data_IF_248788026150
#
_entry.id   IF_248788026150
#
_cell.length_a   1.000
_cell.length_b   1.000
_cell.length_c   1.000
_cell.angle_alpha   90.00
_cell.angle_beta   90.00
_cell.angle_gamma   90.00
#
_symmetry.space_group_name_H-M   'P 1'
#
loop_
_entity.id
_entity.type
_entity.pdbx_description
1 polymer ?
#
# COMPACT_ATOMS: atom_id res chain seq x y z
N UNK A 1 6.26 -22.33 -6.67
CA UNK A 1 6.70 -22.27 -7.47
C UNK A 1 7.96 -20.79 -7.58
N UNK A 2 8.84 -20.96 -7.78
CA UNK A 2 9.94 -20.25 -7.77
C UNK A 2 9.76 -19.56 -9.57
N UNK A 3 9.62 -18.51 -8.75
CA UNK A 3 9.66 -16.94 -9.77
C UNK A 3 10.48 -17.08 -10.89
N UNK A 4 11.87 -17.32 -10.67
CA UNK A 4 12.71 -18.29 -11.55
C UNK A 4 12.48 -19.12 -12.44
N UNK A 5 12.20 -20.15 -12.14
CA UNK A 5 10.97 -21.21 -13.01
C UNK A 5 10.48 -20.97 -14.11
N UNK A 6 9.32 -19.79 -14.02
CA UNK A 6 9.41 -18.79 -15.16
C UNK A 6 9.96 -18.18 -16.59
N UNK A 7 11.53 -18.06 -15.67
CA UNK A 7 11.99 -17.06 -16.66
C UNK A 7 12.99 -17.83 -17.59
N UNK A 8 13.04 -19.20 -17.58
CA UNK A 8 14.48 -19.56 -18.61
C UNK A 8 13.68 -19.89 -20.11
N UNK A 9 12.14 -19.77 -20.46
CA UNK A 9 11.68 -19.62 -21.41
C UNK A 9 10.91 -18.08 -22.14
N UNK A 10 10.66 -17.10 -21.20
CA UNK A 10 9.75 -16.31 -21.67
C UNK A 10 8.68 -16.03 -21.60
N UNK A 11 8.22 -17.43 -20.90
CA UNK A 11 7.06 -18.13 -20.83
C UNK A 11 6.16 -16.91 -20.33
N UNK A 12 5.30 -15.85 -20.72
CA UNK A 12 4.14 -15.33 -20.82
C UNK A 12 3.09 -15.95 -19.97
N UNK A 13 3.16 -16.96 -19.97
CA UNK A 13 2.01 -18.10 -19.22
C UNK A 13 2.39 -17.97 -17.17
N UNK A 14 3.55 -18.04 -17.26
CA UNK A 14 3.95 -18.17 -16.18
C UNK A 14 4.10 -17.04 -15.09
N UNK A 15 4.41 -16.05 -16.46
CA UNK A 15 4.31 -14.77 -15.67
C UNK A 15 2.93 -14.22 -15.66
N UNK A 16 1.77 -14.15 -16.28
CA UNK A 16 0.89 -14.28 -16.04
C UNK A 16 -0.07 -14.87 -14.86
N UNK A 17 0.66 -16.09 -14.05
CA UNK A 17 0.45 -16.52 -12.89
C UNK A 17 0.78 -15.60 -11.61
N UNK A 18 1.82 -14.80 -11.57
CA UNK A 18 2.55 -13.83 -10.54
C UNK A 18 1.57 -12.49 -11.23
N UNK A 19 1.52 -12.20 -12.04
CA UNK A 19 0.33 -10.90 -12.32
C UNK A 19 -0.47 -11.19 -11.92
N UNK A 20 -1.77 -12.63 -11.63
CA UNK A 20 -2.44 -13.07 -11.27
C UNK A 20 -2.65 -12.86 -9.52
N UNK A 21 -1.67 -13.72 -9.20
CA UNK A 21 -1.63 -13.57 -7.67
C UNK A 21 -0.73 -12.62 -7.13
N UNK A 22 -0.67 -11.52 -7.55
CA UNK A 22 0.18 -9.99 -6.62
C UNK A 22 -0.43 -9.11 -7.37
N UNK A 23 -1.19 -8.98 -8.22
CA UNK A 23 -1.89 -7.59 -9.71
C UNK A 23 -2.70 -6.87 -8.21
N UNK A 24 -3.48 -7.91 -7.26
CA UNK A 24 -4.20 -7.38 -6.19
C UNK A 24 -3.80 -6.55 -4.95
N UNK A 25 -2.34 -7.01 -4.82
CA UNK A 25 -2.17 -6.35 -3.90
C UNK A 25 -0.99 -5.33 -4.26
N UNK A 26 -0.50 -5.21 -5.41
CA UNK A 26 0.24 -4.31 -6.03
C UNK A 26 -1.05 -2.72 -6.22
N UNK A 27 -2.06 -3.24 -6.44
CA UNK A 27 -3.11 -2.11 -6.77
C UNK A 27 -3.24 -1.43 -5.34
N UNK A 28 -3.39 -2.23 -4.31
CA UNK A 28 -3.69 -2.21 -2.89
C UNK A 28 -2.85 -0.66 -2.58
N UNK A 29 -1.44 -1.54 -2.73
CA UNK A 29 -0.64 -0.45 -2.19
C UNK A 29 0.02 0.51 -3.30
N UNK A 30 -0.46 0.67 -4.41
CA UNK A 30 -0.01 1.87 -5.42
C UNK A 30 -1.15 2.88 -5.01
N UNK A 31 -2.84 1.99 -4.89
CA UNK A 31 -3.78 2.98 -4.28
C UNK A 31 -3.71 3.52 -2.81
N UNK A 32 -2.54 2.79 -1.77
CA UNK A 32 -2.49 3.85 -0.76
C UNK A 32 -1.65 4.82 -0.77
N UNK A 33 -0.66 4.91 -2.31
CA UNK A 33 0.23 6.24 -1.93
C UNK A 33 -0.26 7.18 -2.80
N UNK A 34 -1.28 6.93 -3.94
CA UNK A 34 -1.71 7.97 -4.95
C UNK A 34 -3.20 8.42 -5.06
N UNK A 35 -4.02 7.18 -4.06
CA UNK A 35 -5.26 7.66 -3.52
C UNK A 35 -6.56 7.60 -4.80
N UNK A 36 -6.03 7.07 -6.42
CA UNK A 36 -6.65 7.68 -7.22
C UNK A 36 -6.71 6.29 -7.86
N UNK A 37 -7.74 5.42 -7.76
CA UNK A 37 -8.01 3.78 -8.64
C UNK A 37 -7.69 3.78 -10.32
N UNK A 38 -7.67 5.04 -10.93
CA UNK A 38 -7.16 4.81 -12.51
C UNK A 38 -5.50 5.13 -12.06
N UNK A 39 -4.75 5.86 -11.47
CA UNK A 39 -3.51 6.05 -11.38
C UNK A 39 -3.03 4.66 -10.68
N UNK A 40 -3.86 4.51 -9.45
CA UNK A 40 -3.28 3.30 -8.98
C UNK A 40 -3.34 1.93 -9.74
N UNK A 41 -4.09 1.47 -10.65
CA UNK A 41 -4.13 1.31 -11.40
C UNK A 41 -3.25 0.87 -12.54
N UNK A 42 -2.74 1.97 -13.47
CA UNK A 42 -2.03 2.59 -14.07
C UNK A 42 -0.59 2.14 -13.46
N UNK A 43 -0.22 2.28 -12.41
CA UNK A 43 0.89 2.34 -11.57
C UNK A 43 1.54 0.91 -11.33
N UNK A 44 0.24 -0.07 -11.04
CA UNK A 44 0.10 -1.40 -10.46
C UNK A 44 0.67 -1.72 -12.42
N UNK A 45 0.21 -1.22 -13.28
CA UNK A 45 0.26 -2.20 -14.64
C UNK A 45 1.43 -1.93 -14.57
N UNK A 46 2.46 -0.75 -14.91
CA UNK A 46 3.49 0.17 -15.32
C UNK A 46 4.62 -1.01 -14.36
N UNK A 47 4.28 -1.06 -13.14
CA UNK A 47 5.49 -1.81 -12.39
C UNK A 47 5.17 -3.74 -12.93
N UNK A 48 4.25 -4.28 -13.11
CA UNK A 48 4.38 -5.46 -13.66
C UNK A 48 5.54 -5.37 -15.15
N UNK A 49 5.15 -3.97 -15.62
CA UNK A 49 5.73 -4.24 -17.07
C UNK A 49 7.32 -3.90 -16.39
N UNK A 50 7.56 -2.95 -15.96
CA UNK A 50 8.98 -3.08 -15.45
C UNK A 50 9.72 -4.31 -14.81
N UNK A 51 9.04 -4.91 -13.54
CA UNK A 51 9.17 -6.19 -12.91
C UNK A 51 9.36 -7.57 -14.42
N UNK A 52 8.60 -7.43 -15.43
CA UNK A 52 8.61 -8.10 -16.36
C UNK A 52 10.28 -8.29 -16.73
N UNK A 53 10.69 -6.82 -17.33
CA UNK A 53 12.01 -6.28 -17.96
C UNK A 53 13.56 -6.51 -17.26
N UNK A 54 12.65 -6.53 -15.75
CA UNK A 54 13.61 -7.01 -14.76
C UNK A 54 13.95 -8.15 -14.44
N UNK A 55 13.24 -9.30 -14.74
CA UNK A 55 12.93 -10.37 -13.87
C UNK A 55 14.46 -11.37 -14.26
N UNK A 56 14.53 -11.06 -15.16
CA UNK A 56 16.03 -11.77 -15.64
C UNK A 56 17.24 -11.68 -14.60
N UNK A 57 17.41 -10.37 -13.80
CA UNK A 57 18.23 -9.56 -12.48
C UNK A 57 17.48 -10.19 -11.32
N UNK A 58 16.31 -10.68 -11.62
CA UNK A 58 15.23 -10.98 -9.51
C UNK A 58 16.40 -12.17 -9.43
N UNK A 59 16.53 -12.03 -7.91
CA UNK A 59 17.28 -12.95 -7.23
C UNK A 59 17.16 -14.44 -6.88
N UNK A 60 17.71 -15.55 -7.54
CA UNK A 60 16.92 -16.68 -7.08
C UNK A 60 16.98 -16.58 -5.75
N UNK A 61 15.62 -17.66 -4.97
CA UNK A 61 15.43 -16.80 -3.61
C UNK A 61 15.06 -15.90 -2.77
N UNK A 62 14.70 -14.89 -3.56
CA UNK A 62 14.31 -13.90 -2.98
C UNK A 62 12.81 -13.93 -3.13
N UNK A 63 11.65 -13.18 -2.13
CA UNK A 63 10.19 -13.09 -2.30
C UNK A 63 9.89 -12.67 -3.38
N UNK A 64 9.13 -12.87 -4.38
CA UNK A 64 8.35 -11.78 -5.37
C UNK A 64 7.49 -10.73 -4.96
N UNK A 65 6.49 -10.86 -4.12
CA UNK A 65 5.78 -9.74 -3.24
C UNK A 65 6.50 -8.87 -2.69
N UNK A 66 7.61 -9.00 -1.82
CA UNK A 66 8.33 -7.70 -1.30
C UNK A 66 8.93 -7.06 -2.73
N UNK A 67 9.37 -7.53 -4.09
CA UNK A 67 10.15 -7.21 -4.67
C UNK A 67 9.11 -6.40 -5.64
N UNK A 68 8.25 -6.64 -6.07
CA UNK A 68 7.02 -6.30 -7.25
C UNK A 68 6.06 -4.78 -6.16
N UNK A 69 6.62 -5.18 -4.72
CA UNK A 69 5.62 -4.24 -3.88
C UNK A 69 6.50 -2.66 -3.67
N UNK A 70 7.77 -3.14 -4.01
CA UNK A 70 8.90 -2.52 -4.07
C UNK A 70 8.85 -1.78 -5.37
N UNK A 71 8.88 -2.25 -6.17
CA UNK A 71 8.96 -1.21 -8.04
C UNK A 71 7.77 -0.71 -7.86
N UNK A 72 6.62 -1.41 -7.36
CA UNK A 72 4.77 -0.63 -7.11
C UNK A 72 4.89 0.59 -6.63
N UNK A 73 5.16 0.45 -5.74
CA UNK A 73 5.81 1.66 -4.52
C UNK A 73 6.60 2.86 -5.42
N UNK A 74 7.84 2.58 -5.76
CA UNK A 74 8.34 3.58 -6.41
C UNK A 74 7.66 4.42 -7.86
N UNK A 75 7.02 3.52 -8.71
CA UNK A 75 6.03 4.02 -9.24
C UNK A 75 4.90 4.66 -8.82
N UNK A 76 4.51 4.82 -8.19
CA UNK A 76 3.06 5.10 -7.20
C UNK A 76 3.78 6.73 -6.84
N UNK A 77 5.32 6.48 -5.95
CA UNK A 77 5.39 7.92 -5.37
C UNK A 77 6.17 8.78 -6.55
N UNK A 78 6.95 8.43 -7.77
CA UNK A 78 6.91 9.03 -9.21
C UNK A 78 6.00 9.87 -9.79
N UNK A 79 4.60 8.81 -9.63
CA UNK A 79 3.52 9.76 -10.33
C UNK A 79 3.36 10.91 -9.36
N UNK A 80 2.97 10.35 -8.24
CA UNK A 80 2.62 11.85 -6.87
C UNK A 80 2.92 12.72 -6.70
N UNK A 81 4.89 12.70 -7.20
CA UNK A 81 5.71 13.80 -7.00
C UNK A 81 5.49 14.17 -8.43
N UNK A 82 5.24 13.87 -9.77
CA UNK A 82 5.25 14.76 -10.97
C UNK A 82 3.99 14.83 -10.95
N UNK A 83 2.81 15.01 -10.41
CA UNK A 83 1.38 15.69 -10.44
C UNK A 83 1.50 16.60 -9.72
N UNK A 84 2.32 16.70 -9.05
CA UNK A 84 2.57 17.93 -7.19
C UNK A 84 1.41 17.84 -6.48
N UNK A 85 0.64 16.78 -6.60
CA UNK A 85 -0.15 16.60 -5.86
C UNK A 85 0.22 16.19 -4.57
N UNK A 86 -0.52 16.93 -3.35
CA UNK A 86 -0.32 16.20 -2.00
C UNK A 86 -1.75 15.45 -2.10
N UNK A 87 -1.76 14.15 -2.59
CA UNK A 87 -2.95 13.26 -2.18
C UNK A 87 -2.41 12.47 -0.85
N UNK A 88 -3.38 12.44 -0.05
CA UNK A 88 -3.52 11.53 1.22
C UNK A 88 -3.92 10.36 1.26
N UNK A 89 -3.48 9.53 1.89
CA UNK A 89 -4.25 7.72 1.91
C UNK A 89 -5.43 7.93 1.23
N UNK A 90 -6.35 8.06 -0.05
CA UNK A 90 -7.24 7.82 -0.07
C UNK A 90 -7.25 6.46 0.15
N UNK A 91 -7.90 6.24 1.54
CA UNK A 91 -8.28 5.16 2.07
C UNK A 91 -10.06 4.78 1.11
N UNK A 92 -10.50 5.55 0.54
CA UNK A 92 -12.09 5.64 -0.16
C UNK A 92 -12.40 4.37 -0.63
N UNK A 93 -11.50 3.98 -1.37
CA UNK A 93 -12.06 2.28 -1.91
C UNK A 93 -11.87 1.12 -1.15
N UNK A 94 -11.74 1.35 0.07
CA UNK A 94 -12.28 1.16 0.96
C UNK A 94 -13.82 0.89 1.05
N UNK A 95 -15.05 1.36 0.69
CA UNK A 95 -16.12 1.67 0.14
C UNK A 95 -16.68 0.62 -0.30
N UNK A 96 -15.66 0.28 -1.60
CA UNK A 96 -15.83 -0.90 -2.24
C UNK A 96 -16.58 -2.87 -2.43
N UNK A 97 -15.31 -2.71 -0.98
CA UNK A 97 -14.53 -4.28 -0.79
C UNK A 97 -14.55 -4.43 0.74
N UNK A 98 -15.04 -3.14 1.47
CA UNK A 98 -14.80 -3.76 3.22
C UNK A 98 -16.10 -3.51 3.62
N UNK A 99 -17.21 -4.38 3.25
CA UNK A 99 -18.35 -4.44 4.01
C UNK A 99 -19.05 -2.88 3.39
N UNK A 100 -20.21 -3.18 2.17
CA UNK A 100 -21.60 -2.92 3.12
C UNK A 100 -21.98 -3.34 4.44
N UNK A 101 -21.44 -2.63 5.78
CA UNK A 101 -21.93 -3.28 6.84
C UNK A 101 -23.13 -3.39 6.90
N UNK A 102 -22.84 -4.77 7.22
CA UNK A 102 -24.14 -5.67 7.96
C UNK A 102 -25.26 -4.38 7.96
N UNK A 103 -26.49 -4.73 7.63
CA UNK A 103 -27.40 -3.47 8.14
C UNK A 103 -28.27 -3.39 9.47
N UNK A 104 -27.11 -3.37 10.31
CA UNK A 104 -27.04 -3.37 11.80
C UNK A 104 -26.99 -2.53 12.38
N UNK A 105 -26.07 -1.64 11.82
CA UNK A 105 -25.74 -0.65 12.37
C UNK A 105 -27.09 0.93 12.27
N UNK A 106 -27.57 1.83 13.58
CA UNK A 106 -28.52 2.36 13.15
C UNK A 106 -28.11 3.69 12.65
N UNK A 107 -28.70 4.60 11.70
CA UNK A 107 -28.32 5.27 10.99
C UNK A 107 -27.13 6.09 11.91
N UNK A 108 -27.17 6.52 13.13
CA UNK A 108 -26.71 7.70 13.98
C UNK A 108 -25.47 6.76 14.05
N UNK A 109 -25.35 5.56 14.27
CA UNK A 109 -24.01 4.71 14.60
C UNK A 109 -23.04 4.46 13.27
N UNK A 110 -23.70 4.62 12.07
CA UNK A 110 -23.60 4.73 10.48
C UNK A 110 -22.54 6.12 10.54
N UNK A 111 -23.47 6.78 10.98
CA UNK A 111 -22.74 8.45 10.27
C UNK A 111 -21.73 8.57 11.70
N UNK A 112 -21.66 8.44 12.70
CA UNK A 112 -20.32 8.93 14.07
C UNK A 112 -19.37 7.39 13.27
N UNK A 113 -19.42 6.34 12.83
CA UNK A 113 -18.19 5.72 12.08
C UNK A 113 -17.67 6.55 10.87
N UNK A 114 -18.35 6.87 10.01
CA UNK A 114 -17.90 7.68 8.69
C UNK A 114 -17.29 9.01 9.29
N UNK A 115 -17.69 9.85 10.73
CA UNK A 115 -16.85 11.25 10.78
C UNK A 115 -15.51 10.70 11.47
N UNK A 116 -15.36 9.77 12.26
CA UNK A 116 -14.43 8.47 12.90
C UNK A 116 -13.52 8.44 11.80
N UNK A 117 -13.96 7.51 10.91
CA UNK A 117 -13.39 7.53 9.21
C UNK A 117 -12.34 8.35 9.02
N UNK A 118 -12.96 9.62 8.52
CA UNK A 118 -12.69 10.42 7.82
C UNK A 118 -11.73 11.40 8.54
N UNK A 119 -11.56 11.71 10.36
CA UNK A 119 -11.01 12.20 10.86
C UNK A 119 -9.59 11.16 10.81
N UNK A 120 -9.55 9.86 11.06
CA UNK A 120 -8.49 8.95 10.64
C UNK A 120 -7.63 8.86 9.35
N UNK A 121 -8.45 9.17 8.31
CA UNK A 121 -8.04 9.44 7.02
C UNK A 121 -6.81 10.71 7.07
N UNK A 122 -7.40 11.97 7.46
CA UNK A 122 -7.05 13.31 7.38
C UNK A 122 -5.39 13.46 8.55
N UNK A 123 -5.91 12.59 9.67
CA UNK A 123 -4.94 12.62 10.59
C UNK A 123 -3.81 11.54 9.32
N UNK A 124 -3.66 10.71 8.92
CA UNK A 124 -2.83 9.70 8.29
C UNK A 124 -2.48 10.51 7.11
N UNK A 125 -2.98 11.40 6.66
CA UNK A 125 -2.36 12.79 5.65
C UNK A 125 -1.61 13.78 6.02
N UNK A 126 -1.89 13.95 7.00
CA UNK A 126 -0.91 14.87 7.72
C UNK A 126 0.56 14.28 8.25
N UNK A 127 0.54 12.69 8.23
CA UNK A 127 2.05 11.62 8.76
C UNK A 127 2.73 12.25 7.29
N UNK A 128 4.06 12.09 7.81
CA UNK A 128 5.10 12.01 6.79
C UNK A 128 5.57 10.70 5.95
N UNK A 129 5.77 10.97 4.68
CA UNK A 129 5.47 9.41 3.47
C UNK A 129 6.03 8.11 3.87
N UNK A 130 6.72 8.14 4.82
CA UNK A 130 7.39 7.30 5.26
C UNK A 130 6.50 6.52 6.49
N UNK A 131 5.79 7.51 7.37
CA UNK A 131 5.31 6.43 8.18
C UNK A 131 3.78 6.49 7.66
N UNK A 132 3.35 7.11 7.04
CA UNK A 132 2.22 6.17 6.27
C UNK A 132 2.53 5.15 5.56
N UNK A 133 3.40 4.63 4.78
CA UNK A 133 3.79 3.31 4.32
C UNK A 133 3.84 2.35 5.38
N UNK A 134 4.70 2.82 6.13
CA UNK A 134 4.82 1.69 7.52
C UNK A 134 3.92 0.85 7.80
N UNK A 135 2.41 2.58 8.00
CA UNK A 135 1.65 1.67 8.71
C UNK A 135 0.88 1.00 7.44
N UNK A 136 0.42 1.29 6.37
CA UNK A 136 0.19 0.77 5.39
C UNK A 136 0.02 -0.68 5.08
N UNK A 137 1.39 -0.66 5.29
CA UNK A 137 2.12 -2.29 4.78
C UNK A 137 1.90 -3.20 5.57
N UNK A 138 1.89 -2.39 6.76
CA UNK A 138 1.75 -3.55 8.45
C UNK A 138 -0.14 -3.94 8.45
N UNK A 139 -0.69 -2.68 8.13
CA UNK A 139 -2.16 -2.98 8.60
C UNK A 139 -2.99 -3.08 7.35
N UNK A 140 -2.74 -2.63 6.42
CA UNK A 140 -3.51 -2.38 4.82
C UNK A 140 -3.46 -3.33 4.31
N UNK A 141 -2.22 -3.75 4.02
CA UNK A 141 -1.51 -5.08 3.19
C UNK A 141 -0.88 -6.52 3.72
N UNK A 142 -1.00 -5.92 5.71
CA UNK A 142 -0.95 -7.40 5.93
C UNK A 142 0.63 -8.07 6.32
N UNK A 143 1.53 -7.03 5.54
CA UNK A 143 2.62 -7.35 5.18
C UNK A 143 3.41 -7.78 6.99
N UNK A 144 4.11 -8.93 6.86
CA UNK A 144 5.04 -9.20 7.66
C UNK A 144 6.21 -7.60 8.26
N UNK A 145 6.78 -8.24 9.16
CA UNK A 145 7.86 -6.86 9.74
C UNK A 145 9.43 -7.43 8.43
N UNK A 146 9.15 -8.55 8.16
CA UNK A 146 10.57 -9.18 7.39
C UNK A 146 10.22 -8.40 5.71
N UNK A 147 8.97 -8.34 5.07
CA UNK A 147 8.12 -8.08 4.39
C UNK A 147 8.27 -6.49 3.99
N UNK A 148 7.82 -5.74 5.35
CA UNK A 148 7.77 -4.67 4.91
C UNK A 148 9.36 -4.27 4.75
N UNK A 149 10.28 -4.66 5.36
CA UNK A 149 11.84 -3.95 5.66
C UNK A 149 12.19 -3.95 3.91
N UNK A 150 11.54 -5.17 3.10
CA UNK A 150 12.11 -5.53 1.97
C UNK A 150 11.80 -4.29 1.14
N UNK A 151 10.27 -4.08 1.20
CA UNK A 151 9.51 -3.31 0.58
C UNK A 151 10.05 -1.90 0.65
N UNK A 152 10.63 -1.73 2.04
CA UNK A 152 10.68 -0.22 2.62
C UNK A 152 12.01 0.06 2.10
N UNK A 153 13.69 -1.11 1.72
CA UNK A 153 14.62 -1.48 1.61
C UNK A 153 15.62 -0.64 3.01
N UNK A 154 14.73 -1.54 3.62
CA UNK A 154 15.33 -1.19 5.65
C UNK A 154 15.78 -2.34 6.54
N UNK A 155 16.53 -1.92 7.49
CA UNK A 155 17.03 -3.41 7.90
C UNK A 155 15.54 -3.56 8.92
N UNK A 156 15.12 -5.12 9.06
CA UNK A 156 13.80 -5.36 9.64
C UNK A 156 13.68 -4.76 11.21
N UNK A 157 14.83 -4.70 11.88
CA UNK A 157 14.94 -4.35 13.27
C UNK A 157 14.47 -2.74 12.95
N UNK A 158 14.84 -2.00 11.97
CA UNK A 158 14.11 -0.71 11.65
C UNK A 158 12.33 -0.11 11.24
N UNK A 159 11.70 -2.00 11.18
CA UNK A 159 10.04 -1.83 10.76
C UNK A 159 9.55 -1.28 11.91
N UNK A 160 9.63 -2.33 13.24
CA UNK A 160 9.42 -1.87 14.57
C UNK A 160 9.31 -0.57 15.22
N UNK A 161 10.02 0.48 15.19
CA UNK A 161 10.93 1.07 15.68
C UNK A 161 9.91 2.62 15.04
N UNK A 162 9.87 2.37 13.36
CA UNK A 162 9.60 3.92 12.34
C UNK A 162 8.22 3.23 12.69
N UNK A 163 7.73 2.09 12.82
CA UNK A 163 5.86 1.85 12.99
C UNK A 163 5.91 2.22 14.18
N UNK A 164 6.13 1.93 15.47
CA UNK A 164 6.03 2.88 16.65
C UNK A 164 6.14 4.10 16.86
N UNK A 165 6.86 4.73 16.12
CA UNK A 165 6.87 6.18 15.77
C UNK A 165 5.96 6.82 15.33
N UNK A 166 5.52 5.80 14.37
CA UNK A 166 4.74 6.53 12.90
C UNK A 166 2.99 6.34 14.01
N UNK A 167 2.81 5.42 14.99
CA UNK A 167 1.49 5.07 15.68
C UNK A 167 1.82 6.37 16.98
N UNK A 168 2.71 6.74 17.01
CA UNK A 168 2.84 7.45 18.22
C UNK A 168 2.41 8.99 17.26
N UNK A 169 2.86 9.39 16.07
CA UNK A 169 2.69 10.78 15.67
C UNK A 169 0.79 10.21 15.27
N UNK A 170 0.47 9.62 14.94
CA UNK A 170 -0.78 9.44 14.35
C UNK A 170 -1.69 9.55 15.71
N UNK A 171 -1.72 9.32 16.43
CA UNK A 171 -1.98 9.36 17.68
C UNK A 171 -2.09 10.72 18.47
N UNK A 172 -1.28 11.60 18.17
CA UNK A 172 -1.25 13.07 18.35
C UNK A 172 -1.78 14.20 17.45
N UNK A 173 -1.78 13.32 16.23
CA UNK A 173 -2.61 13.96 15.15
C UNK A 173 -3.99 13.99 15.48
N UNK A 174 -4.31 12.63 15.97
CA UNK A 174 -6.00 12.78 16.17
C UNK A 174 -6.40 13.18 17.68
N UNK A 175 -5.59 13.29 18.25
CA UNK A 175 -5.82 14.49 19.30
C UNK A 175 -5.87 15.94 19.25
N UNK A 176 -5.33 16.00 18.34
CA UNK A 176 -5.75 17.79 18.00
C UNK A 176 -6.60 18.26 17.34
N UNK A 177 -7.03 16.87 16.15
CA UNK A 177 -8.57 16.95 15.79
C UNK A 177 -9.61 17.06 16.66
N UNK A 178 -9.55 16.20 17.95
CA UNK A 178 -10.47 16.15 18.90
C UNK A 178 -10.66 17.46 19.58
N UNK A 179 -9.11 18.18 19.84
CA UNK A 179 -9.11 19.03 20.90
C UNK A 179 -9.31 20.50 19.77
N UNK A 180 -9.87 20.73 18.11
CA UNK A 180 -10.29 21.58 17.80
C UNK A 180 -11.65 21.31 17.05
N UNK A 181 -12.43 20.75 17.38
CA UNK A 181 -13.70 20.80 17.25
C UNK A 181 -14.76 20.95 18.18
#
# INVERSE_FOLDING_TARGET
MEARGACEGGDAAAYEVLVRAYGGVAFRAAYLILGDSAEAEDASQEAFVKAYRALARFEPGASFGPWILAITSNEARNRRKAAGRRVGLSLRAAEEGVGRGDGSLSPEAALVAQERRAELLEALEGLREEDRAVIGYRYFLDLSEAETAEVLGCARGTVKSRLSRALGRLREALRKEQDAG
#
